data_IF_537313682176
#
_entry.id   IF_537313682176
#
_cell.length_a   1.000
_cell.length_b   1.000
_cell.length_c   1.000
_cell.angle_alpha   90.00
_cell.angle_beta   90.00
_cell.angle_gamma   90.00
#
_symmetry.space_group_name_H-M   'P 1'
#
loop_
_entity.id
_entity.type
_entity.pdbx_description
1 polymer ?
#
# COMPACT_ATOMS: atom_id res chain seq x y z
N UNK A 1 -13.76 24.83 -38.80
CA UNK A 1 -13.41 25.20 -38.05
C UNK A 1 -12.41 26.17 -38.25
N UNK A 2 -12.05 27.61 -37.94
CA UNK A 2 -10.59 28.53 -39.05
C UNK A 2 -9.76 28.52 -37.42
N UNK A 3 -8.80 27.90 -37.87
CA UNK A 3 -8.13 27.85 -36.61
C UNK A 3 -7.13 29.10 -37.07
N UNK A 4 -6.94 30.60 -35.62
CA UNK A 4 -6.67 31.95 -36.01
C UNK A 4 -5.02 31.05 -35.58
N UNK A 5 -4.25 31.94 -36.10
CA UNK A 5 -2.58 32.00 -36.49
C UNK A 5 -2.47 33.16 -35.04
N UNK A 6 -2.00 33.05 -34.02
CA UNK A 6 -1.82 34.26 -32.75
C UNK A 6 -0.19 34.31 -32.53
N UNK A 7 0.14 35.86 -32.18
CA UNK A 7 1.26 35.81 -31.89
C UNK A 7 1.61 35.43 -30.27
N UNK A 8 2.67 34.73 -30.08
CA UNK A 8 3.28 34.03 -28.56
C UNK A 8 4.46 34.48 -28.76
N UNK A 9 4.63 35.80 -27.50
CA UNK A 9 5.95 36.32 -27.42
C UNK A 9 6.78 36.53 -28.74
N UNK A 10 7.83 36.62 -29.40
CA UNK A 10 8.27 37.14 -30.71
C UNK A 10 8.19 36.00 -31.40
N UNK A 11 7.43 34.77 -31.65
CA UNK A 11 6.71 33.54 -32.21
C UNK A 11 5.45 33.32 -32.71
N UNK A 12 5.06 32.92 -34.01
CA UNK A 12 3.66 32.44 -34.76
C UNK A 12 3.25 31.45 -33.46
N UNK A 13 1.81 31.44 -33.13
CA UNK A 13 1.88 30.22 -32.39
C UNK A 13 0.16 30.13 -32.95
N UNK A 14 -0.23 28.99 -33.27
CA UNK A 14 -1.30 28.22 -33.49
C UNK A 14 -2.20 28.00 -32.16
N UNK A 15 -3.06 28.08 -31.59
CA UNK A 15 -3.94 27.38 -30.26
C UNK A 15 -4.64 26.40 -30.89
N UNK A 16 -4.29 24.96 -30.42
CA UNK A 16 -5.14 23.72 -30.42
C UNK A 16 -5.97 23.71 -29.39
N UNK A 17 -7.41 23.22 -29.53
CA UNK A 17 -8.01 22.89 -28.74
C UNK A 17 -8.61 21.58 -28.06
N UNK A 18 -8.59 21.60 -26.99
CA UNK A 18 -8.90 20.44 -26.27
C UNK A 18 -9.10 19.15 -26.95
N UNK A 19 -10.40 19.05 -27.82
CA UNK A 19 -10.76 17.74 -28.54
C UNK A 19 -9.74 17.65 -29.89
N UNK A 20 -9.28 18.74 -30.39
CA UNK A 20 -7.97 18.10 -31.02
C UNK A 20 -6.03 17.40 -30.41
N UNK A 21 -5.97 17.90 -29.38
CA UNK A 21 -5.31 16.87 -28.32
C UNK A 21 -5.86 15.85 -28.13
N UNK A 22 -6.94 15.70 -27.77
CA UNK A 22 -7.83 14.15 -27.25
C UNK A 22 -7.37 13.41 -28.48
N UNK A 23 -8.12 13.92 -29.63
CA UNK A 23 -8.15 13.43 -31.34
C UNK A 23 -6.62 12.80 -31.52
N UNK A 24 -5.55 13.53 -30.85
CA UNK A 24 -4.26 13.14 -31.60
C UNK A 24 -3.56 12.00 -30.05
N UNK A 25 -3.95 12.35 -28.88
CA UNK A 25 -3.80 11.55 -27.62
C UNK A 25 -1.96 11.85 -27.62
N UNK A 26 -2.02 13.35 -27.50
CA UNK A 26 -0.80 14.07 -27.29
C UNK A 26 -1.33 15.23 -25.55
N UNK A 27 0.15 14.92 -24.86
CA UNK A 27 -0.18 15.85 -23.88
C UNK A 27 1.10 16.78 -23.61
N UNK A 28 0.62 17.75 -23.08
CA UNK A 28 1.73 18.95 -23.24
C UNK A 28 3.13 19.07 -23.16
N UNK A 29 3.79 19.43 -23.94
CA UNK A 29 5.22 19.07 -24.16
C UNK A 29 6.01 18.10 -24.80
N UNK A 30 4.69 17.09 -25.84
CA UNK A 30 5.30 15.89 -26.55
C UNK A 30 5.66 16.86 -28.00
N UNK A 31 6.42 16.34 -28.75
CA UNK A 31 6.95 16.94 -30.21
C UNK A 31 5.77 16.38 -30.88
N UNK A 32 5.78 17.29 -31.61
CA UNK A 32 4.81 17.05 -33.22
C UNK A 32 5.55 16.93 -34.52
N UNK A 33 5.07 15.94 -35.10
CA UNK A 33 5.73 16.44 -36.36
C UNK A 33 4.95 17.47 -37.87
N UNK A 34 5.01 18.37 -38.06
CA UNK A 34 4.28 19.31 -39.31
C UNK A 34 4.71 19.07 -40.87
N UNK A 35 3.91 18.98 -41.77
CA UNK A 35 4.33 18.30 -42.63
C UNK A 35 3.41 19.67 -43.47
N UNK A 36 4.38 20.05 -44.81
CA UNK A 36 3.12 21.13 -45.61
C UNK A 36 3.00 20.20 -46.87
N UNK A 37 1.60 20.28 -46.98
CA UNK A 37 1.41 19.53 -48.00
C UNK A 37 0.63 20.59 -49.18
N UNK A 38 -0.24 19.95 -50.08
CA UNK A 38 -0.70 20.55 -51.27
C UNK A 38 -2.23 21.34 -50.96
N UNK A 39 -2.72 20.77 -49.47
CA UNK A 39 -4.20 21.21 -48.60
C UNK A 39 -4.09 21.89 -47.48
N UNK A 40 -2.46 21.84 -46.93
CA UNK A 40 -2.30 22.91 -45.89
C UNK A 40 -1.07 22.30 -44.84
N UNK A 41 -1.18 22.34 -44.04
CA UNK A 41 -0.87 22.41 -42.70
C UNK A 41 -0.90 20.64 -42.00
N UNK A 42 0.00 19.97 -42.40
CA UNK A 42 -0.88 18.64 -41.54
C UNK A 42 -0.04 18.60 -39.98
N UNK A 43 -0.17 18.25 -39.22
CA UNK A 43 0.06 17.89 -37.50
C UNK A 43 0.22 16.48 -37.26
N UNK A 44 1.36 15.84 -37.55
CA UNK A 44 1.53 14.20 -36.90
C UNK A 44 1.82 14.16 -35.47
N UNK A 45 1.54 13.01 -35.06
CA UNK A 45 2.11 12.64 -33.30
C UNK A 45 3.14 11.80 -34.35
N UNK A 46 4.06 12.36 -33.18
CA UNK A 46 5.86 11.97 -33.59
C UNK A 46 5.91 10.36 -32.65
N UNK A 47 5.17 9.67 -34.14
CA UNK A 47 5.82 7.96 -33.32
C UNK A 47 6.79 7.31 -33.35
N UNK A 48 8.05 8.17 -33.93
CA UNK A 48 9.33 7.41 -34.85
C UNK A 48 10.53 7.99 -33.16
N UNK A 49 10.30 8.79 -32.77
CA UNK A 49 11.15 9.71 -31.38
C UNK A 49 11.28 8.70 -30.37
N UNK A 50 12.69 8.36 -29.95
CA UNK A 50 13.48 7.19 -28.97
C UNK A 50 12.71 7.40 -27.92
N UNK A 51 11.85 8.94 -27.26
CA UNK A 51 11.00 8.92 -26.72
C UNK A 51 9.42 8.33 -26.34
N UNK A 52 9.03 8.04 -27.41
CA UNK A 52 7.92 7.95 -27.60
C UNK A 52 7.99 6.25 -27.38
N UNK A 53 8.95 5.83 -28.34
CA UNK A 53 9.08 3.86 -27.93
C UNK A 53 9.61 3.79 -26.20
N UNK A 54 10.12 4.54 -25.80
CA UNK A 54 10.33 4.40 -24.29
C UNK A 54 9.27 4.23 -23.53
N UNK A 55 8.57 5.83 -23.53
CA UNK A 55 7.19 5.58 -22.88
C UNK A 55 6.20 4.41 -23.08
N UNK A 56 5.60 4.48 -24.76
CA UNK A 56 5.21 3.29 -24.93
C UNK A 56 5.43 2.14 -24.59
N UNK A 57 6.84 1.52 -24.57
CA UNK A 57 7.12 0.29 -23.79
C UNK A 57 7.11 0.34 -22.31
N UNK A 58 7.27 1.66 -21.51
CA UNK A 58 7.03 1.52 -20.52
C UNK A 58 5.70 1.43 -19.68
N UNK A 59 5.03 1.99 -20.22
CA UNK A 59 3.26 1.77 -20.56
C UNK A 59 3.05 0.43 -20.48
N UNK A 60 3.27 -0.04 -21.55
CA UNK A 60 3.10 -1.75 -21.61
C UNK A 60 4.06 -2.88 -20.77
N UNK A 61 5.11 -2.23 -20.20
CA UNK A 61 5.60 -2.96 -19.29
C UNK A 61 4.76 -2.86 -17.89
N UNK A 62 4.58 -2.01 -17.25
CA UNK A 62 3.75 -1.26 -16.29
C UNK A 62 2.60 -1.83 -16.15
N UNK A 63 2.02 -2.24 -17.15
CA UNK A 63 0.02 -2.71 -17.96
C UNK A 63 0.64 -4.64 -17.36
N UNK A 64 1.48 -4.64 -18.04
CA UNK A 64 2.17 -6.37 -18.00
C UNK A 64 2.19 -6.32 -16.41
N UNK A 65 3.20 -5.76 -15.68
CA UNK A 65 3.20 -5.84 -14.21
C UNK A 65 1.67 -5.63 -13.64
N UNK A 66 1.34 -4.88 -13.73
CA UNK A 66 -0.28 -4.41 -12.91
C UNK A 66 -0.66 -6.01 -13.26
N UNK A 67 -1.15 -6.21 -14.38
CA UNK A 67 -1.75 -7.56 -15.02
C UNK A 67 -1.34 -8.77 -14.37
N UNK A 68 0.11 -8.75 -13.95
CA UNK A 68 1.03 -10.27 -13.67
C UNK A 68 1.18 -9.31 -11.96
N UNK A 69 0.27 -8.54 -11.34
CA UNK A 69 0.35 -9.11 -9.89
C UNK A 69 -1.40 -9.81 -9.82
N UNK A 70 -0.99 -11.24 -10.38
CA UNK A 70 -1.60 -12.37 -9.48
C UNK A 70 -1.65 -12.35 -7.92
N UNK A 71 -2.76 -12.31 -7.29
CA UNK A 71 -3.09 -12.63 -5.90
C UNK A 71 -2.43 -11.57 -4.69
N UNK A 72 -2.90 -11.54 -3.97
CA UNK A 72 -2.89 -10.73 -2.82
C UNK A 72 -1.52 -11.57 -2.63
N UNK A 73 -0.37 -11.26 -2.01
CA UNK A 73 0.28 -11.65 -1.14
C UNK A 73 -0.25 -11.67 0.21
N UNK A 74 -1.53 -12.90 0.95
CA UNK A 74 -1.87 -13.21 1.23
C UNK A 74 -0.52 -13.52 2.42
N UNK A 75 0.53 -13.44 3.05
CA UNK A 75 1.12 -14.06 4.30
C UNK A 75 0.17 -15.16 4.66
N UNK A 76 0.69 -16.04 4.38
CA UNK A 76 0.51 -17.51 5.17
C UNK A 76 0.36 -17.28 6.57
N UNK A 77 -0.19 -17.07 7.44
CA UNK A 77 -0.20 -16.87 8.96
C UNK A 77 0.39 -18.29 9.58
N UNK A 78 0.50 -19.55 8.80
CA UNK A 78 1.35 -20.93 9.28
C UNK A 78 2.75 -21.20 8.78
N UNK A 79 2.63 -20.47 8.19
CA UNK A 79 4.49 -20.55 7.33
C UNK A 79 5.68 -20.29 8.18
N UNK A 80 6.03 -21.29 8.25
CA UNK A 80 7.60 -21.30 9.26
C UNK A 80 8.57 -20.14 8.89
N UNK A 81 8.90 -19.04 9.41
CA UNK A 81 9.50 -18.58 9.22
C UNK A 81 10.99 -18.36 9.40
N UNK A 82 12.16 -17.86 9.17
CA UNK A 82 13.26 -18.12 9.55
C UNK A 82 14.08 -17.44 10.94
N UNK A 83 12.84 -17.03 11.47
CA UNK A 83 12.39 -16.29 12.90
C UNK A 83 11.49 -17.07 14.10
N UNK A 84 12.11 -16.61 14.95
CA UNK A 84 11.11 -17.36 16.54
C UNK A 84 10.56 -16.53 16.50
N UNK A 85 9.08 -16.51 17.56
CA UNK A 85 8.38 -15.43 17.87
C UNK A 85 8.36 -15.54 19.57
N UNK A 86 8.93 -15.17 20.26
CA UNK A 86 8.84 -15.02 22.15
C UNK A 86 7.45 -14.25 22.29
N UNK A 87 6.69 -14.86 23.12
CA UNK A 87 5.70 -14.04 23.94
C UNK A 87 6.55 -13.51 25.22
N UNK A 88 6.21 -12.12 25.79
CA UNK A 88 6.79 -11.67 26.76
C UNK A 88 4.97 -11.32 27.53
N UNK A 89 4.92 -11.95 28.58
CA UNK A 89 3.85 -11.32 29.36
C UNK A 89 4.36 -10.78 30.70
N UNK A 90 5.30 -9.73 30.60
CA UNK A 90 5.40 -8.97 31.81
C UNK A 90 4.00 -7.78 32.44
N UNK A 91 3.03 -7.94 31.87
CA UNK A 91 1.60 -7.23 31.84
C UNK A 91 0.80 -8.57 31.57
N UNK A 92 0.18 -9.66 31.86
CA UNK A 92 -0.80 -10.71 31.53
C UNK A 92 -1.74 -10.03 30.54
N UNK A 93 -2.26 -8.78 30.81
CA UNK A 93 -3.69 -7.96 30.11
C UNK A 93 -3.05 -7.69 28.77
N UNK A 94 -1.45 -7.24 28.76
CA UNK A 94 -1.25 -7.21 27.35
C UNK A 94 0.20 -7.54 26.91
N UNK A 95 0.48 -8.72 27.01
CA UNK A 95 1.61 -9.66 26.16
C UNK A 95 2.13 -9.29 25.15
N UNK A 96 3.21 -9.09 25.04
CA UNK A 96 4.19 -8.36 23.32
C UNK A 96 4.96 -9.93 22.93
N UNK A 97 4.97 -9.69 21.61
CA UNK A 97 5.48 -10.35 20.95
C UNK A 97 6.91 -9.91 20.31
N UNK A 98 7.76 -10.66 20.42
CA UNK A 98 8.89 -10.48 20.27
C UNK A 98 9.56 -11.60 18.98
N UNK A 99 10.34 -10.88 17.60
CA UNK A 99 10.87 -11.93 16.95
C UNK A 99 12.08 -12.39 17.76
N UNK A 100 12.68 -13.16 17.55
CA UNK A 100 13.98 -13.88 18.10
C UNK A 100 14.83 -14.85 17.20
N UNK A 101 15.84 -15.14 17.00
CA UNK A 101 16.41 -16.11 16.51
C UNK A 101 15.81 -17.64 16.77
N UNK A 102 15.91 -18.32 15.72
CA UNK A 102 15.42 -19.45 16.05
C UNK A 102 16.01 -20.85 16.72
N UNK A 103 15.59 -21.08 18.01
CA UNK A 103 16.60 -22.00 18.88
C UNK A 103 16.93 -21.34 20.21
N UNK A 104 15.85 -19.95 20.31
CA UNK A 104 15.83 -19.44 21.43
C UNK A 104 15.04 -20.24 22.81
N UNK A 105 15.28 -20.92 23.56
CA UNK A 105 14.33 -20.92 24.49
C UNK A 105 13.19 -20.51 24.76
N UNK A 106 11.89 -21.41 24.34
CA UNK A 106 10.59 -21.04 24.80
C UNK A 106 10.35 -20.09 23.64
N UNK A 107 10.59 -19.88 22.25
CA UNK A 107 10.04 -19.24 21.44
C UNK A 107 8.96 -20.52 20.44
N UNK A 108 8.33 -19.42 19.81
CA UNK A 108 7.57 -20.17 18.96
C UNK A 108 7.86 -20.53 17.61
N UNK A 109 7.83 -21.28 16.62
CA UNK A 109 7.57 -21.26 15.45
C UNK A 109 6.92 -20.33 14.15
N UNK A 110 5.69 -20.85 14.73
CA UNK A 110 5.06 -19.72 13.58
C UNK A 110 4.43 -18.76 14.46
N UNK A 111 3.80 -17.34 14.11
CA UNK A 111 3.39 -16.08 14.50
C UNK A 111 2.00 -16.70 15.17
N UNK A 112 1.41 -17.41 14.15
CA UNK A 112 -0.55 -17.86 14.84
C UNK A 112 0.10 -18.31 16.42
N UNK A 113 0.75 -19.59 16.66
CA UNK A 113 1.50 -20.06 17.27
C UNK A 113 0.91 -19.13 18.86
N UNK A 114 2.23 -18.44 18.42
CA UNK A 114 2.28 -17.01 19.52
C UNK A 114 1.50 -16.11 20.01
N UNK A 115 0.58 -16.18 18.84
CA UNK A 115 -0.85 -15.00 19.23
C UNK A 115 -1.29 -16.10 20.01
N UNK A 116 -2.12 -17.28 19.88
CA UNK A 116 -2.96 -18.35 20.40
C UNK A 116 -2.59 -18.19 22.10
N UNK A 117 -0.86 -18.50 22.44
CA UNK A 117 -0.37 -18.71 23.60
C UNK A 117 -0.45 -16.90 24.36
N UNK A 118 -0.33 -16.04 23.83
CA UNK A 118 -0.58 -14.55 24.48
C UNK A 118 -2.32 -14.44 24.68
N UNK A 119 -3.02 -15.05 23.56
CA UNK A 119 -4.92 -15.74 23.93
C UNK A 119 -4.67 -15.73 25.10
N UNK A 120 -4.36 -17.02 25.41
CA UNK A 120 -4.18 -18.26 26.66
C UNK A 120 -4.12 -16.92 27.85
N UNK A 121 -3.05 -16.62 27.94
CA UNK A 121 -2.23 -15.66 28.95
C UNK A 121 -3.10 -14.74 29.48
N UNK A 122 -3.89 -14.06 28.46
CA UNK A 122 -4.95 -13.35 28.63
C UNK A 122 -5.96 -13.81 29.24
N UNK A 123 -6.70 -14.63 28.58
CA UNK A 123 -7.77 -15.58 29.22
C UNK A 123 -7.71 -16.06 31.15
N UNK A 124 -6.69 -16.89 30.79
CA UNK A 124 -5.90 -17.40 32.39
C UNK A 124 -6.19 -16.46 33.23
N UNK A 125 -5.61 -14.59 32.88
CA UNK A 125 -5.68 -13.71 33.98
C UNK A 125 -6.89 -13.20 33.95
N UNK A 126 -7.95 -12.90 33.02
CA UNK A 126 -9.37 -12.66 32.80
C UNK A 126 -10.12 -13.62 34.36
N UNK A 127 -9.44 -15.13 33.99
CA UNK A 127 -10.34 -16.53 35.33
C UNK A 127 -10.03 -15.65 36.40
N UNK A 128 -8.31 -15.51 36.37
CA UNK A 128 -7.99 -15.19 38.09
C UNK A 128 -8.48 -14.01 38.15
N UNK A 129 -8.48 -12.85 37.82
CA UNK A 129 -9.71 -11.52 37.98
C UNK A 129 -11.11 -11.68 38.73
N UNK A 130 -11.74 -13.11 37.81
CA UNK A 130 -12.74 -13.08 37.95
C UNK A 130 -12.24 -13.62 39.70
N UNK A 131 -12.07 -14.54 39.42
CA UNK A 131 -12.21 -15.15 40.74
C UNK A 131 -11.46 -14.91 42.23
N UNK A 132 -10.55 -14.37 42.11
CA UNK A 132 -10.33 -12.71 43.03
C UNK A 132 -11.61 -11.88 43.59
N UNK A 133 -12.43 -11.18 42.49
CA UNK A 133 -13.36 -10.53 42.86
C UNK A 133 -14.49 -11.06 43.00
N UNK A 134 -14.73 -12.36 42.87
CA UNK A 134 -15.90 -13.08 43.78
C UNK A 134 -15.45 -13.54 45.35
N UNK A 135 -14.15 -13.57 45.55
CA UNK A 135 -13.67 -13.80 46.94
C UNK A 135 -14.01 -12.32 47.26
N UNK A 136 -13.29 -11.69 46.76
CA UNK A 136 -13.97 -10.30 47.49
C UNK A 136 -14.79 -9.59 47.67
N UNK A 137 -16.17 -10.31 46.96
CA UNK A 137 -17.53 -9.88 47.19
C UNK A 137 -18.42 -11.01 48.48
N UNK A 138 -17.29 -11.82 48.25
CA UNK A 138 -17.88 -12.71 49.69
C UNK A 138 -17.45 -12.24 51.38
N UNK A 139 -15.91 -11.45 50.89
CA UNK A 139 -15.88 -10.59 52.11
C UNK A 139 -16.48 -9.44 52.40
N UNK A 140 -17.60 -9.23 51.64
CA UNK A 140 -18.46 -7.90 51.76
C UNK A 140 -18.07 -6.94 51.86
N UNK A 141 -16.55 -6.51 50.72
CA UNK A 141 -16.13 -5.77 49.86
C UNK A 141 -16.63 -4.86 48.87
N UNK A 142 -18.39 -4.48 49.19
CA UNK A 142 -18.49 -3.80 47.83
C UNK A 142 -18.38 -3.25 46.56
N UNK A 143 -17.82 -2.22 47.13
CA UNK A 143 -16.92 -0.79 46.89
C UNK A 143 -15.05 -1.52 46.90
N UNK A 144 -14.60 -1.80 45.73
CA UNK A 144 -13.58 -1.52 45.11
C UNK A 144 -13.40 -0.31 44.50
N UNK A 145 -12.38 0.70 45.25
CA UNK A 145 -12.42 2.18 44.79
C UNK A 145 -10.97 1.96 44.04
N UNK A 146 -11.03 1.94 42.40
CA UNK A 146 -10.06 1.67 41.68
C UNK A 146 -8.97 3.23 41.57
N UNK A 147 -7.99 3.17 42.43
CA UNK A 147 -7.02 3.83 42.62
C UNK A 147 -6.17 3.51 41.05
N UNK A 148 -6.86 4.72 40.50
CA UNK A 148 -5.99 5.06 39.35
C UNK A 148 -4.13 5.38 39.16
N UNK A 149 -3.37 4.50 38.91
CA UNK A 149 -2.04 4.98 39.22
C UNK A 149 -1.52 5.45 37.52
#
# INVERSE_FOLDING_TARGET
>A
MKTKISEWGNSHGMRMTAPMLDHLNVKPGVELNIKLTDKGVEIMKNTHSQEYVKTVAQETIDGLLATSEPVKTVDDPYAESGIGYLVIAVNPCKPVLREVPLGTPGCYKTLTDAKEAARQIIQNAIADAKEALTELRQIGIENITYIAL
#
